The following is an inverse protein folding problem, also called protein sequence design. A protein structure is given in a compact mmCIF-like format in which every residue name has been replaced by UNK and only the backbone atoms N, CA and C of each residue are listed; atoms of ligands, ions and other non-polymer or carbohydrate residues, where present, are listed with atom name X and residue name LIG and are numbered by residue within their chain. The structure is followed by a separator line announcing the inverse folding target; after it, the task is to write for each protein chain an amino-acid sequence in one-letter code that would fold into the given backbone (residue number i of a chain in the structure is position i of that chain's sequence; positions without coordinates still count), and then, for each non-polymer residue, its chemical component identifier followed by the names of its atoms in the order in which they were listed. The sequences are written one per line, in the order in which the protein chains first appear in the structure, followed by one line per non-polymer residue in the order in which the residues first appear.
data_IF_416364707963
#
_entry.id   IF_416364707963
#
_cell.length_a   1.000
_cell.length_b   1.000
_cell.length_c   1.000
_cell.angle_alpha   90.00
_cell.angle_beta   90.00
_cell.angle_gamma   90.00
#
_symmetry.space_group_name_H-M   'P 1'
#
loop_
_entity.id
_entity.type
_entity.pdbx_description
1 polymer ?
#
# COMPACT_ATOMS: atom_id res chain seq x y z
N UNK A 1 15.84 7.10 88.50
CA UNK A 1 16.33 7.57 87.28
C UNK A 1 16.52 6.35 86.15
N UNK A 2 15.68 6.34 85.76
CA UNK A 2 15.31 5.12 84.34
C UNK A 2 15.49 6.69 83.20
N UNK A 3 16.80 5.75 82.48
CA UNK A 3 16.98 5.98 80.86
C UNK A 3 16.53 5.54 79.83
N UNK A 4 15.89 6.42 79.19
CA UNK A 4 15.15 5.80 77.59
C UNK A 4 16.20 5.97 76.43
N UNK A 5 16.37 4.72 75.99
CA UNK A 5 17.00 4.83 74.50
C UNK A 5 16.23 5.57 73.81
N UNK A 6 16.90 6.79 72.90
CA UNK A 6 16.65 7.08 71.76
C UNK A 6 16.79 6.08 70.18
N UNK A 7 15.44 6.00 70.01
CA UNK A 7 15.14 4.80 68.60
C UNK A 7 16.01 6.01 67.60
N UNK A 8 17.11 5.78 66.68
CA UNK A 8 17.56 6.59 65.69
C UNK A 8 17.10 5.71 64.59
N UNK A 9 16.00 6.35 63.74
CA UNK A 9 15.34 5.43 62.34
C UNK A 9 15.84 6.03 61.26
N UNK A 10 16.79 5.61 60.75
CA UNK A 10 17.67 5.79 59.18
C UNK A 10 16.71 5.95 58.22
N UNK A 11 16.16 6.68 57.70
CA UNK A 11 15.21 6.73 56.48
C UNK A 11 16.09 6.53 55.37
N UNK A 12 16.13 5.36 54.09
CA UNK A 12 16.29 5.04 53.96
C UNK A 12 15.58 5.61 52.20
N UNK A 13 15.78 6.50 51.68
CA UNK A 13 15.65 6.89 50.56
C UNK A 13 15.48 6.30 49.14
N UNK A 14 15.08 5.29 49.07
CA UNK A 14 15.71 4.52 47.08
C UNK A 14 14.92 5.67 46.23
N UNK A 15 15.74 6.22 45.98
CA UNK A 15 16.20 6.94 44.97
C UNK A 15 15.59 5.81 43.16
N UNK A 16 14.33 5.55 43.08
CA UNK A 16 13.96 4.96 41.84
C UNK A 16 14.03 6.01 40.61
N UNK A 17 15.48 5.57 40.33
CA UNK A 17 16.07 5.67 38.86
C UNK A 17 14.98 5.54 37.58
N UNK A 18 13.84 6.38 37.44
CA UNK A 18 12.62 5.69 36.20
C UNK A 18 14.33 5.58 35.14
N UNK A 19 14.31 4.35 34.40
CA UNK A 19 15.05 4.30 33.29
C UNK A 19 13.80 4.60 32.33
N UNK A 20 14.21 5.74 31.83
CA UNK A 20 13.30 5.84 30.78
C UNK A 20 13.40 4.91 29.36
N UNK A 21 12.34 4.02 29.34
CA UNK A 21 12.89 2.88 28.38
C UNK A 21 13.09 3.86 26.73
N UNK A 22 14.25 3.72 26.80
CA UNK A 22 14.95 4.35 25.25
C UNK A 22 14.32 2.99 24.15
N UNK A 23 13.07 3.73 23.23
CA UNK A 23 12.55 3.03 22.22
C UNK A 23 13.85 1.97 21.64
N UNK A 24 13.09 1.10 21.20
CA UNK A 24 14.56 0.18 20.06
C UNK A 24 14.48 1.53 18.84
N UNK A 25 16.11 1.25 18.65
CA UNK A 25 16.25 1.73 17.30
C UNK A 25 15.31 0.98 15.99
N UNK A 26 15.14 1.57 15.31
CA UNK A 26 14.36 1.11 14.09
C UNK A 26 15.33 1.46 12.95
N UNK A 27 15.39 1.38 11.62
CA UNK A 27 15.91 1.44 10.24
C UNK A 27 15.11 1.99 9.56
N UNK A 28 14.98 3.02 8.99
CA UNK A 28 14.22 3.24 7.53
C UNK A 28 15.17 3.62 6.20
N UNK A 29 14.66 3.40 5.32
CA UNK A 29 14.78 4.11 3.61
C UNK A 29 14.23 5.14 3.68
N UNK A 30 14.35 6.61 3.09
CA UNK A 30 13.95 7.96 3.20
C UNK A 30 14.77 8.78 1.88
N UNK A 31 13.74 9.22 1.03
CA UNK A 31 14.56 10.13 0.11
C UNK A 31 14.73 11.19 0.37
N UNK A 32 15.30 11.99 -0.19
CA UNK A 32 16.66 13.31 0.05
C UNK A 32 15.16 14.66 0.22
N UNK A 33 14.18 14.46 -0.36
CA UNK A 33 13.31 16.01 0.42
C UNK A 33 12.42 15.34 1.93
N UNK A 34 12.44 14.23 2.08
CA UNK A 34 11.85 13.83 3.65
C UNK A 34 12.95 13.58 4.41
N UNK A 35 14.46 12.79 3.99
CA UNK A 35 15.30 12.99 4.96
C UNK A 35 16.04 14.68 5.57
N UNK A 36 15.79 15.77 5.09
CA UNK A 36 15.82 16.90 5.47
C UNK A 36 14.70 17.00 6.80
N UNK A 37 14.26 16.75 6.92
CA UNK A 37 13.25 17.34 8.07
C UNK A 37 13.50 15.89 9.20
N UNK A 38 14.20 14.58 9.00
CA UNK A 38 14.79 13.76 10.31
C UNK A 38 15.55 14.78 11.33
N UNK A 39 16.15 15.61 10.58
CA UNK A 39 17.49 16.46 11.78
C UNK A 39 16.18 17.03 12.74
N UNK A 40 14.88 17.70 12.25
CA UNK A 40 14.14 18.40 12.76
C UNK A 40 13.42 17.44 14.04
N UNK A 41 12.84 16.37 13.55
CA UNK A 41 11.64 15.38 14.30
C UNK A 41 12.49 14.45 14.89
N UNK A 42 13.78 14.22 14.59
CA UNK A 42 14.47 13.17 15.37
C UNK A 42 15.98 13.62 16.03
N UNK A 43 16.23 14.47 16.29
CA UNK A 43 17.62 15.10 16.68
C UNK A 43 18.60 13.76 16.78
N UNK A 44 18.30 12.88 17.28
CA UNK A 44 19.42 11.73 17.93
C UNK A 44 19.48 11.01 16.90
N UNK A 45 18.62 10.76 15.43
CA UNK A 45 18.72 9.78 14.50
C UNK A 45 20.14 9.88 13.66
N UNK A 46 20.59 9.05 13.06
CA UNK A 46 21.69 8.86 12.70
C UNK A 46 21.42 8.49 11.05
N UNK A 47 22.19 9.29 10.29
CA UNK A 47 22.61 8.38 8.88
C UNK A 47 23.32 7.51 8.77
N UNK A 48 23.17 6.36 8.15
CA UNK A 48 24.26 5.46 8.08
C UNK A 48 24.58 5.20 6.36
N UNK A 49 24.10 5.59 5.84
CA UNK A 49 24.44 5.32 4.52
C UNK A 49 23.63 6.30 3.77
N UNK A 50 23.97 6.68 2.66
CA UNK A 50 23.49 7.49 1.70
C UNK A 50 24.24 7.20 0.56
N UNK A 51 22.77 6.41 -1.02
CA UNK A 51 23.30 6.77 -2.08
C UNK A 51 22.33 7.47 -3.32
N UNK A 52 22.88 7.71 -4.40
CA UNK A 52 21.91 7.90 -5.30
C UNK A 52 21.44 6.85 -6.31
N UNK A 53 20.22 6.50 -6.18
CA UNK A 53 19.49 5.03 -6.61
C UNK A 53 19.12 5.48 -8.22
N UNK A 54 18.95 4.74 -8.89
CA UNK A 54 18.34 5.15 -10.65
C UNK A 54 16.94 4.90 -10.04
N UNK A 55 16.49 5.69 -10.95
CA UNK A 55 14.91 5.74 -10.79
C UNK A 55 14.21 5.90 -12.34
N UNK A 56 13.25 5.35 -12.62
CA UNK A 56 12.77 5.94 -14.14
C UNK A 56 11.17 6.92 -13.92
N UNK A 57 11.27 8.55 -14.46
CA UNK A 57 10.77 9.42 -14.12
C UNK A 57 9.73 9.65 -15.40
N UNK A 58 8.24 10.04 -15.85
CA UNK A 58 7.98 10.33 -17.05
C UNK A 58 8.74 11.54 -17.30
N UNK A 59 8.93 11.52 -18.76
CA UNK A 59 9.47 12.97 -19.50
C UNK A 59 8.92 13.72 -19.24
N UNK A 60 7.62 14.07 -18.93
CA UNK A 60 6.66 15.19 -18.85
C UNK A 60 5.46 14.39 -17.76
N UNK A 61 4.91 15.21 -17.10
CA UNK A 61 3.79 14.62 -16.59
C UNK A 61 2.49 14.72 -17.35
N UNK A 62 1.97 13.29 -17.24
CA UNK A 62 0.90 12.77 -18.58
C UNK A 62 1.82 11.95 -19.34
N UNK A 63 2.78 11.73 -19.36
CA UNK A 63 3.61 10.50 -20.69
C UNK A 63 3.82 9.60 -20.09
N UNK A 64 3.13 8.47 -20.38
CA UNK A 64 3.76 7.53 -20.60
C UNK A 64 5.44 6.76 -20.90
N UNK A 65 6.23 7.97 -21.55
CA UNK A 65 7.25 7.45 -21.60
C UNK A 65 8.44 8.09 -20.65
N UNK A 66 9.14 7.15 -20.51
CA UNK A 66 10.21 7.45 -19.21
C UNK A 66 11.26 7.95 -19.55
N UNK A 67 12.21 8.51 -18.72
CA UNK A 67 13.51 9.34 -18.49
C UNK A 67 14.21 8.79 -17.35
N UNK A 68 15.22 8.20 -17.63
CA UNK A 68 16.51 7.81 -16.51
C UNK A 68 16.66 9.29 -15.18
N UNK A 69 16.62 8.98 -14.44
CA UNK A 69 16.93 9.99 -13.30
C UNK A 69 17.51 9.74 -12.14
N UNK A 70 18.01 9.95 -10.96
CA UNK A 70 18.24 9.34 -10.16
C UNK A 70 17.63 10.26 -8.59
N UNK A 71 17.51 9.47 -7.63
CA UNK A 71 16.73 10.01 -6.45
C UNK A 71 17.64 9.73 -5.54
N UNK A 72 18.48 10.72 -4.08
CA UNK A 72 19.09 10.38 -3.10
C UNK A 72 18.16 9.38 -2.33
N UNK A 73 18.27 8.59 -1.85
CA UNK A 73 17.91 7.45 -0.62
C UNK A 73 18.85 7.20 0.31
N UNK A 74 18.47 7.54 1.34
CA UNK A 74 19.49 7.79 2.51
C UNK A 74 19.04 6.64 3.89
N UNK A 75 20.05 5.51 4.19
CA UNK A 75 19.13 4.30 5.20
C UNK A 75 19.49 5.26 6.62
N UNK A 76 18.23 5.51 7.55
CA UNK A 76 18.86 6.23 8.38
C UNK A 76 18.37 5.35 10.10
N UNK A 77 19.22 5.42 11.14
CA UNK A 77 18.47 4.70 12.27
C UNK A 77 17.80 5.72 13.31
N UNK A 78 16.73 5.74 13.77
CA UNK A 78 15.58 6.44 14.19
C UNK A 78 14.80 5.78 15.02
N UNK A 79 14.95 6.41 16.76
CA UNK A 79 13.73 5.46 17.82
C UNK A 79 12.13 5.55 17.02
N UNK A 80 12.21 4.17 17.02
CA UNK A 80 10.81 3.34 16.34
C UNK A 80 9.39 4.54 16.94
N UNK A 81 8.96 5.28 17.94
CA UNK A 81 8.57 5.91 18.38
C UNK A 81 8.09 7.33 17.65
N UNK A 82 9.19 8.01 17.38
CA UNK A 82 9.52 8.66 16.28
C UNK A 82 8.65 9.10 14.83
N UNK A 83 8.72 7.56 14.26
CA UNK A 83 7.91 7.14 12.74
C UNK A 83 6.79 8.18 12.69
N UNK A 84 5.52 7.93 13.83
CA UNK A 84 4.09 8.71 13.05
C UNK A 84 4.95 9.99 13.62
N UNK A 85 5.39 10.61 13.73
CA UNK A 85 5.80 12.47 14.29
C UNK A 85 6.16 13.04 12.81
N UNK A 86 7.20 11.59 12.43
CA UNK A 86 8.17 11.82 11.50
C UNK A 86 7.19 11.62 9.37
N UNK A 87 5.98 10.72 9.70
CA UNK A 87 5.08 10.81 8.87
C UNK A 87 4.56 11.68 8.87
N UNK A 88 3.50 13.04 9.51
CA UNK A 88 3.22 13.75 10.16
C UNK A 88 3.77 14.81 9.39
N UNK A 89 5.27 15.47 9.63
CA UNK A 89 6.44 16.17 9.51
C UNK A 89 6.37 16.19 7.68
N UNK A 90 6.59 14.87 6.82
CA UNK A 90 6.50 14.66 5.66
C UNK A 90 5.15 15.67 5.44
N UNK A 91 4.09 15.07 5.25
CA UNK A 91 2.71 15.54 5.16
C UNK A 91 2.83 17.25 4.98
N UNK A 92 3.10 18.03 6.58
CA UNK A 92 2.62 19.03 6.85
C UNK A 92 3.77 20.21 5.57
N UNK A 93 5.29 19.52 5.31
CA UNK A 93 5.99 19.95 4.57
C UNK A 93 6.19 19.53 3.67
N UNK A 94 5.44 18.78 3.15
CA UNK A 94 5.59 18.33 1.56
C UNK A 94 4.57 18.10 0.76
N UNK A 95 3.05 17.96 1.65
CA UNK A 95 2.02 17.61 1.89
C UNK A 95 1.83 15.92 0.38
N UNK A 96 3.00 15.01 1.31
CA UNK A 96 2.80 13.69 0.64
C UNK A 96 2.58 12.35 1.84
N UNK A 97 1.78 11.46 1.00
CA UNK A 97 1.48 10.16 1.99
C UNK A 97 3.36 9.55 2.11
N UNK A 98 3.31 8.40 2.97
CA UNK A 98 4.65 7.88 3.06
C UNK A 98 5.90 8.91 2.85
N UNK A 99 7.09 7.89 2.09
CA UNK A 99 8.58 9.18 2.50
C UNK A 99 9.08 8.20 3.22
N UNK A 100 9.08 7.70 3.45
CA UNK A 100 9.92 6.70 3.93
C UNK A 100 9.32 5.21 3.95
N UNK A 101 10.61 4.16 4.22
CA UNK A 101 9.89 2.67 4.39
C UNK A 101 10.59 2.78 5.68
N UNK A 102 10.22 1.59 6.44
CA UNK A 102 10.76 0.70 7.99
C UNK A 102 11.15 -0.08 7.59
N UNK A 103 12.27 -0.72 7.99
CA UNK A 103 12.89 -2.12 8.12
C UNK A 103 13.14 -2.59 9.37
N UNK A 104 12.99 -4.30 9.11
CA UNK A 104 13.13 -4.95 10.67
C UNK A 104 14.46 -4.87 11.03
N UNK A 105 15.66 -4.81 9.81
CA UNK A 105 17.11 -4.98 10.39
C UNK A 105 17.76 -3.82 9.66
N UNK A 106 19.08 -3.41 10.08
CA UNK A 106 20.11 -2.81 9.11
C UNK A 106 20.41 -3.19 7.92
N UNK A 107 20.59 -4.32 7.52
CA UNK A 107 20.85 -5.04 6.96
C UNK A 107 19.69 -4.96 5.22
N UNK A 108 18.37 -5.35 5.75
CA UNK A 108 17.53 -4.94 5.07
C UNK A 108 17.40 -3.28 4.71
N UNK A 109 17.49 -2.77 5.31
CA UNK A 109 17.59 -1.07 4.69
C UNK A 109 18.84 -0.63 3.59
N UNK A 110 20.03 -1.30 4.24
CA UNK A 110 21.45 -0.94 3.30
C UNK A 110 21.29 -1.45 2.06
N UNK A 111 20.15 -3.18 1.68
CA UNK A 111 20.31 -3.77 0.43
C UNK A 111 19.27 -2.99 -0.19
N UNK A 112 18.45 -1.99 -0.08
CA UNK A 112 17.91 -0.91 -0.89
C UNK A 112 18.31 0.07 -1.50
N UNK A 113 20.20 0.40 -1.00
CA UNK A 113 20.55 0.67 -1.40
C UNK A 113 21.25 0.73 -2.97
N UNK A 114 20.98 -1.03 -2.65
CA UNK A 114 22.18 -2.05 -3.30
C UNK A 114 21.19 -2.12 -4.62
N UNK A 115 19.52 -1.71 -4.84
CA UNK A 115 19.12 -2.48 -5.73
C UNK A 115 18.92 -1.80 -7.14
N UNK A 116 19.88 -2.11 -8.07
CA UNK A 116 19.54 -1.15 -9.25
C UNK A 116 18.19 -1.72 -9.45
N UNK A 117 17.41 -0.09 -10.07
CA UNK A 117 16.41 0.01 -10.29
C UNK A 117 16.44 -0.72 -12.06
N UNK A 118 16.28 -2.07 -12.28
CA UNK A 118 16.69 -2.64 -13.51
C UNK A 118 15.35 -3.90 -12.63
N UNK A 119 14.36 -4.28 -13.38
CA UNK A 119 13.35 -5.02 -13.19
C UNK A 119 13.80 -6.77 -12.51
N UNK A 120 13.07 -6.80 -11.21
CA UNK A 120 13.08 -7.77 -10.54
C UNK A 120 13.29 -8.88 -11.89
N UNK A 121 14.42 -10.09 -11.78
CA UNK A 121 14.92 -11.32 -12.81
C UNK A 121 12.90 -11.02 -13.41
N UNK A 122 12.82 -11.03 -14.59
CA UNK A 122 11.90 -11.12 -15.62
C UNK A 122 11.37 -12.78 -15.66
N UNK A 123 11.36 -13.36 -14.88
CA UNK A 123 11.02 -14.92 -14.56
C UNK A 123 10.26 -15.17 -15.04
N UNK A 124 8.79 -14.44 -14.46
CA UNK A 124 7.04 -14.98 -14.64
C UNK A 124 6.12 -14.02 -14.66
N UNK A 125 6.50 -12.45 -15.79
CA UNK A 125 5.55 -11.99 -15.75
C UNK A 125 4.31 -13.12 -16.58
N UNK A 126 3.36 -12.38 -16.11
CA UNK A 126 2.13 -13.24 -16.82
C UNK A 126 2.29 -12.51 -18.14
N UNK A 127 0.84 -13.70 -18.75
CA UNK A 127 0.60 -12.79 -19.98
C UNK A 127 -0.21 -11.80 -19.80
N UNK A 128 0.07 -10.77 -20.36
CA UNK A 128 -0.78 -9.22 -20.45
C UNK A 128 -2.21 -9.44 -21.85
N UNK A 129 -2.48 -10.77 -21.79
CA UNK A 129 -3.86 -10.70 -22.70
C UNK A 129 -4.56 -10.12 -22.17
N UNK A 130 -5.99 -9.66 -22.73
CA UNK A 130 -7.16 -9.06 -22.76
C UNK A 130 -7.87 -9.99 -23.26
N UNK A 131 -8.02 -11.10 -22.49
CA UNK A 131 -8.93 -12.40 -23.43
C UNK A 131 -10.50 -12.91 -22.40
N UNK A 132 -10.72 -12.54 -21.57
CA UNK A 132 -11.44 -12.59 -20.54
C UNK A 132 -12.77 -11.61 -20.82
N UNK A 133 -12.91 -11.10 -21.70
CA UNK A 133 -14.02 -9.72 -21.74
C UNK A 133 -15.30 -10.20 -21.54
N UNK A 134 -15.52 -11.71 -21.40
CA UNK A 134 -17.12 -12.33 -21.16
C UNK A 134 -17.59 -12.31 -19.94
N UNK A 135 -16.22 -12.29 -19.29
CA UNK A 135 -16.50 -12.22 -17.47
C UNK A 135 -16.68 -11.05 -17.21
N UNK A 136 -15.26 -9.85 -17.25
CA UNK A 136 -15.59 -8.39 -16.87
C UNK A 136 -16.49 -8.07 -17.60
N UNK A 137 -16.87 -7.77 -18.83
CA UNK A 137 -18.53 -7.20 -19.18
C UNK A 137 -19.27 -7.86 -18.26
N UNK A 138 -19.28 -9.02 -18.02
CA UNK A 138 -20.91 -8.98 -17.38
C UNK A 138 -20.88 -8.86 -15.53
N UNK A 139 -19.29 -8.42 -15.19
CA UNK A 139 -19.14 -8.12 -13.66
C UNK A 139 -19.23 -6.75 -13.34
N UNK A 140 -18.46 -5.74 -14.46
CA UNK A 140 -18.46 -4.75 -14.38
C UNK A 140 -20.04 -3.46 -13.61
N UNK A 141 -20.97 -4.08 -15.20
CA UNK A 141 -22.01 -3.70 -14.60
C UNK A 141 -22.92 -3.30 -13.34
N UNK A 142 -22.18 -4.61 -12.05
CA UNK A 142 -22.51 -5.10 -11.04
C UNK A 142 -22.12 -3.82 -10.08
N UNK A 143 -20.88 -2.93 -10.17
CA UNK A 143 -19.95 -2.25 -9.23
C UNK A 143 -21.39 -1.13 -9.24
N UNK A 144 -21.07 -0.49 -8.05
CA UNK A 144 -22.10 0.39 -7.60
C UNK A 144 -21.48 1.49 -6.96
N UNK A 145 -21.42 2.70 -7.34
CA UNK A 145 -20.95 3.96 -6.25
C UNK A 145 -21.18 4.04 -5.59
N UNK A 146 -22.84 3.81 -4.98
CA UNK A 146 -23.37 4.23 -3.47
C UNK A 146 -22.67 3.00 -2.61
N UNK A 147 -22.23 1.92 -3.53
CA UNK A 147 -21.67 0.61 -2.08
C UNK A 147 -20.37 1.28 -1.56
N UNK A 148 -19.93 1.68 -2.63
CA UNK A 148 -18.37 2.22 -2.12
C UNK A 148 -18.49 3.68 -1.24
N UNK A 149 -19.05 4.34 -1.18
CA UNK A 149 -19.58 5.50 -0.76
C UNK A 149 -20.36 4.92 0.97
N UNK A 150 -21.15 4.23 0.83
CA UNK A 150 -21.72 3.51 2.33
C UNK A 150 -20.53 2.93 2.62
N UNK A 151 -19.68 2.28 2.41
CA UNK A 151 -18.34 1.88 3.19
C UNK A 151 -17.33 2.27 3.61
N UNK A 152 -17.32 3.67 2.52
CA UNK A 152 -15.87 4.98 3.06
C UNK A 152 -16.67 5.54 3.95
N UNK A 153 -18.12 5.47 4.22
CA UNK A 153 -19.08 6.30 5.11
C UNK A 153 -18.73 5.37 5.97
N UNK A 154 -18.93 4.33 6.80
CA UNK A 154 -18.32 3.44 8.12
C UNK A 154 -17.31 3.62 8.36
N UNK A 155 -16.48 3.50 7.62
CA UNK A 155 -14.56 3.44 7.65
C UNK A 155 -15.00 5.24 8.32
N UNK A 156 -15.29 6.32 7.77
CA UNK A 156 -14.43 7.40 8.54
C UNK A 156 -15.61 7.93 9.77
N UNK A 157 -16.80 7.09 10.06
CA UNK A 157 -17.54 7.33 11.34
C UNK A 157 -16.07 6.92 12.35
N UNK A 158 -15.52 5.63 12.27
CA UNK A 158 -14.20 5.76 13.80
C UNK A 158 -13.49 7.06 13.89
N UNK A 159 -13.34 7.38 14.92
CA UNK A 159 -12.75 8.60 15.97
C UNK A 159 -11.37 8.98 14.55
N UNK A 160 -10.76 7.31 14.66
CA UNK A 160 -9.21 7.17 14.03
C UNK A 160 -9.35 6.22 13.22
N UNK A 161 -8.46 5.61 12.37
CA UNK A 161 -8.07 4.13 12.27
C UNK A 161 -6.94 3.37 12.57
N UNK A 162 -6.20 4.55 13.54
CA UNK A 162 -4.35 4.77 13.57
C UNK A 162 -4.35 2.70 14.20
N UNK A 163 -3.33 2.28 13.81
CA UNK A 163 -2.86 0.96 13.86
C UNK A 163 -2.59 0.65 15.38
N UNK A 164 -2.55 1.35 16.21
CA UNK A 164 -1.94 1.18 17.86
C UNK A 164 -3.31 1.86 18.96
N UNK A 165 -4.62 2.20 17.71
CA UNK A 165 -5.28 2.82 19.10
C UNK A 165 -6.87 1.62 19.00
N UNK A 166 -7.31 2.17 20.46
CA UNK A 166 -8.72 1.18 20.24
C UNK A 166 -10.18 1.32 18.59
N UNK A 167 -9.44 2.57 18.16
CA UNK A 167 -10.33 2.57 17.08
C UNK A 167 -9.80 1.90 15.98
N UNK A 168 -8.85 2.27 15.72
CA UNK A 168 -8.31 0.98 14.27
C UNK A 168 -8.55 -0.38 15.20
N UNK A 169 -8.49 -1.16 15.77
CA UNK A 169 -8.55 -2.15 16.14
C UNK A 169 -9.94 -2.68 16.20
N UNK A 170 -11.30 -1.77 15.99
CA UNK A 170 -12.53 -1.47 16.15
C UNK A 170 -12.72 -1.42 14.46
N UNK A 171 -11.91 -0.91 13.83
CA UNK A 171 -12.09 -1.00 12.22
C UNK A 171 -11.92 -2.10 11.76
N UNK A 172 -10.91 -2.72 12.15
CA UNK A 172 -10.46 -4.31 11.30
C UNK A 172 -11.06 -4.89 11.64
N UNK A 173 -11.97 -5.04 13.24
CA UNK A 173 -13.17 -5.79 13.54
C UNK A 173 -14.23 -5.84 12.76
N UNK A 174 -14.71 -4.98 12.55
CA UNK A 174 -15.77 -4.12 11.40
C UNK A 174 -15.47 -4.57 10.52
N UNK A 175 -14.58 -4.13 9.39
CA UNK A 175 -14.19 -4.41 7.96
C UNK A 175 -14.00 -6.22 8.04
N UNK A 176 -13.46 -6.76 8.85
CA UNK A 176 -13.17 -8.90 8.74
C UNK A 176 -14.44 -9.04 9.12
N UNK A 177 -15.79 -8.91 9.62
CA UNK A 177 -17.22 -8.86 9.89
C UNK A 177 -18.03 -8.68 8.34
N UNK A 178 -17.85 -7.41 8.06
CA UNK A 178 -17.96 -6.63 6.90
C UNK A 178 -17.50 -8.12 5.65
N UNK A 179 -16.35 -8.06 5.33
CA UNK A 179 -15.72 -9.51 4.38
C UNK A 179 -16.43 -10.41 4.82
N UNK A 180 -16.51 -11.02 5.69
CA UNK A 180 -17.52 -12.59 5.90
C UNK A 180 -18.54 -12.61 5.71
N UNK A 181 -19.85 -11.33 5.83
CA UNK A 181 -20.86 -11.37 5.56
C UNK A 181 -21.07 -11.40 4.02
N UNK A 182 -19.82 -10.95 3.36
CA UNK A 182 -20.12 -10.86 1.59
C UNK A 182 -20.10 -12.80 1.16
N UNK A 183 -19.72 -13.87 1.96
CA UNK A 183 -19.60 -15.06 1.52
C UNK A 183 -20.92 -15.63 2.33
N UNK A 184 -21.92 -15.09 2.10
CA UNK A 184 -23.31 -15.91 2.65
C UNK A 184 -23.92 -17.05 1.99
N UNK A 185 -23.33 -18.04 1.24
CA UNK A 185 -23.01 -19.17 0.97
C UNK A 185 -22.68 -20.08 0.96
N UNK A 186 -21.04 -19.37 1.77
CA UNK A 186 -20.43 -20.25 2.41
C UNK A 186 -19.55 -21.11 1.49
N UNK A 187 -19.15 -20.76 0.67
CA UNK A 187 -18.34 -21.17 -0.48
C UNK A 187 -17.40 -21.66 0.10
N UNK A 188 -16.70 -22.86 -0.10
CA UNK A 188 -15.35 -23.35 0.14
C UNK A 188 -14.19 -22.92 0.14
N UNK A 189 -14.27 -22.40 -1.20
CA UNK A 189 -13.13 -21.68 -1.73
C UNK A 189 -12.57 -20.45 -1.30
N UNK A 190 -13.64 -19.59 -0.57
CA UNK A 190 -13.58 -18.26 0.22
C UNK A 190 -12.97 -18.84 1.27
N UNK A 191 -11.98 -17.67 1.99
CA UNK A 191 -11.41 -17.71 3.06
C UNK A 191 -11.74 -15.99 3.69
N UNK A 192 -11.80 -15.69 4.68
CA UNK A 192 -11.58 -14.34 5.54
C UNK A 192 -10.76 -14.47 6.16
N UNK A 193 -10.02 -13.63 6.56
CA UNK A 193 -8.90 -13.82 8.21
C UNK A 193 -8.65 -12.47 8.42
N UNK A 194 -7.88 -12.30 9.46
CA UNK A 194 -7.51 -11.17 10.39
C UNK A 194 -5.92 -11.51 10.18
N UNK A 195 -4.76 -10.76 9.74
CA UNK A 195 -3.42 -11.26 9.82
C UNK A 195 -3.09 -10.30 11.04
N UNK A 196 -2.50 -11.05 12.36
CA UNK A 196 -2.08 -10.56 13.57
C UNK A 196 -0.55 -9.82 13.16
N UNK A 197 -0.34 -8.72 13.99
CA UNK A 197 0.83 -8.02 14.32
C UNK A 197 1.72 -7.70 15.43
N UNK A 198 2.81 -7.30 15.80
CA UNK A 198 3.19 -6.87 16.56
C UNK A 198 2.43 -5.95 17.35
N UNK A 199 1.54 -4.83 16.74
CA UNK A 199 1.01 -4.03 17.10
C UNK A 199 -1.02 -4.24 17.06
N UNK A 200 -1.62 -3.31 17.64
CA UNK A 200 -3.07 -3.48 18.10
C UNK A 200 -3.48 -4.01 16.41
N UNK A 201 -3.40 -3.04 15.73
CA UNK A 201 -4.71 -3.16 14.63
C UNK A 201 -3.84 -4.67 13.79
N UNK A 202 -5.18 -5.40 13.46
CA UNK A 202 -4.64 -6.23 12.56
C UNK A 202 -4.83 -5.87 11.15
N UNK A 203 -4.04 -6.34 10.36
CA UNK A 203 -4.63 -6.57 8.43
C UNK A 203 -5.73 -7.01 8.33
N UNK A 204 -6.48 -7.21 7.43
CA UNK A 204 -7.84 -7.82 7.08
C UNK A 204 -7.45 -8.39 5.67
N UNK A 205 -7.59 -10.11 5.42
CA UNK A 205 -7.94 -10.23 4.38
C UNK A 205 -8.87 -11.42 3.60
N UNK A 206 -8.93 -11.32 2.73
CA UNK A 206 -10.54 -11.90 2.14
C UNK A 206 -9.31 -12.50 0.93
N UNK A 207 -9.70 -14.10 0.60
CA UNK A 207 -9.22 -14.91 -0.53
C UNK A 207 -10.34 -15.79 -1.34
N UNK A 208 -10.36 -15.72 -2.33
CA UNK A 208 -10.79 -16.75 -3.38
C UNK A 208 -9.59 -17.90 -3.88
N UNK A 209 -9.70 -19.36 -3.32
CA UNK A 209 -9.11 -19.76 -4.06
C UNK A 209 -9.03 -20.36 -4.97
N UNK A 210 -7.94 -20.17 -5.99
CA UNK A 210 -8.24 -20.41 -7.65
C UNK A 210 -8.70 -22.03 -7.95
N UNK A 211 -9.24 -22.23 -9.25
CA UNK A 211 -9.98 -23.26 -9.46
C UNK A 211 -8.88 -24.45 -10.23
N UNK A 212 -7.83 -23.92 -10.76
CA UNK A 212 -6.77 -24.05 -11.19
C UNK A 212 -5.74 -25.08 -10.50
N UNK A 213 -4.42 -26.09 -11.01
CA UNK A 213 -3.75 -26.06 -10.23
C UNK A 213 -2.89 -25.43 -10.13
N UNK A 214 -2.95 -24.40 -10.14
CA UNK A 214 -1.95 -23.07 -9.89
C UNK A 214 -1.74 -22.88 -8.72
N UNK A 215 -0.54 -22.26 -8.22
CA UNK A 215 -0.29 -22.26 -6.86
C UNK A 215 -0.03 -20.70 -7.66
N UNK A 216 -0.40 -20.02 -8.44
CA UNK A 216 0.01 -18.68 -8.71
C UNK A 216 -1.26 -17.81 -8.16
N UNK A 217 -1.10 -16.53 -7.88
CA UNK A 217 -1.80 -15.41 -7.00
C UNK A 217 -1.90 -14.06 -7.33
N UNK A 218 -2.94 -13.45 -7.22
CA UNK A 218 -3.33 -11.85 -7.83
C UNK A 218 -3.68 -10.99 -6.33
N UNK A 219 -2.75 -10.16 -6.06
CA UNK A 219 -2.99 -9.70 -5.13
C UNK A 219 -4.05 -8.32 -5.38
N UNK A 220 -4.42 -7.58 -4.51
CA UNK A 220 -5.18 -6.51 -5.25
C UNK A 220 -5.19 -5.69 -3.12
N UNK A 221 -4.81 -4.54 -3.28
CA UNK A 221 -4.22 -4.49 -1.51
C UNK A 221 -4.76 -2.63 -1.80
N UNK A 222 -5.40 -2.46 -0.51
CA UNK A 222 -5.03 -0.78 0.09
C UNK A 222 -4.67 -0.82 1.36
N UNK A 223 -4.75 0.02 2.41
CA UNK A 223 -4.97 0.21 3.56
C UNK A 223 -5.57 0.70 4.85
N UNK A 224 -5.63 0.37 5.49
CA UNK A 224 -6.93 0.72 6.56
C UNK A 224 -6.49 1.88 7.57
N UNK A 225 -5.82 1.96 7.94
CA UNK A 225 -5.04 2.28 9.08
C UNK A 225 -5.14 4.26 8.59
N UNK A 226 -5.39 5.23 9.56
CA UNK A 226 -5.50 6.90 9.05
C UNK A 226 -4.76 7.26 10.41
N UNK A 227 -4.43 8.34 10.05
CA UNK A 227 -3.81 9.22 10.85
C UNK A 227 -3.87 10.57 10.76
N UNK A 228 -3.75 11.40 11.67
CA UNK A 228 -3.86 13.09 12.22
C UNK A 228 -3.16 13.44 13.40
N UNK A 229 -2.44 14.61 13.43
CA UNK A 229 -2.13 15.49 14.39
C UNK A 229 -3.04 15.31 15.39
N UNK A 230 -2.55 14.74 16.75
CA UNK A 230 -2.54 14.67 17.73
C UNK A 230 -2.49 13.21 18.59
N UNK A 231 -3.32 13.12 19.95
CA UNK A 231 -3.34 11.93 20.95
C UNK A 231 -3.78 10.85 19.66
N UNK A 232 -3.01 9.19 20.13
CA UNK A 232 -3.71 8.20 19.39
C UNK A 232 -5.12 7.35 19.43
N UNK A 233 -5.89 8.24 20.73
CA UNK A 233 -6.85 7.72 20.45
C UNK A 233 -7.75 8.70 20.65
N UNK A 234 -7.56 9.95 20.81
CA UNK A 234 -8.63 11.48 20.73
C UNK A 234 -8.01 12.31 19.15
N UNK A 235 -7.28 12.26 18.51
CA UNK A 235 -7.28 12.83 17.67
C UNK A 235 -8.53 11.99 15.88
N UNK A 236 -9.01 13.06 15.48
CA UNK A 236 -9.90 12.86 14.15
C UNK A 236 -9.33 12.22 12.98
N UNK A 237 -9.36 11.48 12.73
CA UNK A 237 -8.89 10.92 10.87
C UNK A 237 -9.50 10.37 10.45
N UNK A 238 -10.40 11.02 9.74
CA UNK A 238 -11.76 10.31 9.21
C UNK A 238 -10.81 9.56 7.98
N UNK A 239 -9.52 9.77 7.39
CA UNK A 239 -9.43 9.04 6.63
C UNK A 239 -10.46 8.51 5.28
N UNK A 240 -11.40 9.66 4.81
CA UNK A 240 -12.17 9.31 3.92
C UNK A 240 -11.98 9.12 2.69
N UNK A 241 -10.98 9.71 1.86
CA UNK A 241 -10.20 8.87 0.93
C UNK A 241 -8.78 8.61 1.15
N UNK A 242 -7.78 8.67 2.06
CA UNK A 242 -6.94 8.24 2.73
C UNK A 242 -7.14 7.73 3.93
N UNK A 243 -7.91 5.97 3.73
CA UNK A 243 -7.56 5.18 2.43
C UNK A 243 -9.00 4.20 2.74
N UNK A 244 -10.12 4.54 3.00
CA UNK A 244 -11.52 4.42 3.11
C UNK A 244 -11.45 4.11 1.41
N UNK A 245 -11.09 5.19 1.00
CA UNK A 245 -11.96 4.64 -0.62
C UNK A 245 -11.26 3.86 -1.00
N UNK A 246 -10.19 3.02 -1.05
CA UNK A 246 -9.66 2.19 -1.67
C UNK A 246 -9.93 0.81 -0.85
N UNK A 247 -10.05 0.82 0.77
CA UNK A 247 -10.70 -0.28 1.39
C UNK A 247 -12.05 -0.14 0.59
N UNK A 248 -13.17 0.49 0.45
CA UNK A 248 -14.18 0.56 -0.07
C UNK A 248 -14.36 0.30 -1.96
N UNK A 249 -13.05 0.85 -2.64
CA UNK A 249 -13.24 -0.46 -4.05
C UNK A 249 -12.67 -1.52 -3.90
N UNK A 250 -11.60 -2.25 -2.83
CA UNK A 250 -11.72 -3.64 -2.51
C UNK A 250 -12.93 -4.27 -2.28
N UNK A 251 -13.72 -3.79 -1.45
CA UNK A 251 -15.33 -4.26 -0.66
C UNK A 251 -16.19 -4.27 -1.59
N UNK A 252 -16.16 -3.53 -2.50
CA UNK A 252 -16.81 -3.50 -4.00
C UNK A 252 -16.74 -4.61 -5.08
N UNK A 253 -15.42 -4.75 -5.01
CA UNK A 253 -15.01 -5.52 -6.45
C UNK A 253 -15.43 -7.16 -5.59
N UNK A 254 -15.24 -7.36 -4.29
CA UNK A 254 -15.18 -8.64 -3.59
C UNK A 254 -16.69 -8.59 -3.74
N UNK A 255 -17.90 -8.10 -3.18
CA UNK A 255 -19.17 -8.01 -3.47
C UNK A 255 -19.71 -8.24 -4.68
N UNK A 256 -18.73 -7.82 -6.16
CA UNK A 256 -19.41 -7.65 -7.31
C UNK A 256 -19.04 -9.43 -7.83
N UNK A 257 -17.96 -9.85 -7.68
CA UNK A 257 -17.68 -11.46 -7.69
C UNK A 257 -18.15 -12.21 -7.02
N UNK A 258 -18.47 -12.36 -5.50
CA UNK A 258 -19.25 -12.94 -4.81
C UNK A 258 -20.66 -13.30 -5.38
N UNK A 259 -21.52 -11.81 -6.06
CA UNK A 259 -22.58 -12.19 -6.51
C UNK A 259 -22.47 -12.64 -7.74
N UNK A 260 -21.34 -12.29 -8.59
CA UNK A 260 -21.56 -13.03 -10.13
C UNK A 260 -20.93 -14.29 -9.67
N UNK A 261 -20.79 -14.85 -8.48
CA UNK A 261 -20.30 -16.48 -8.49
C UNK A 261 -18.91 -16.47 -9.26
N UNK A 262 -18.43 -15.76 -9.44
CA UNK A 262 -17.32 -15.45 -10.01
C UNK A 262 -16.10 -16.32 -9.52
N UNK A 263 -15.25 -17.63 -10.30
CA UNK A 263 -14.83 -18.75 -9.50
C UNK A 263 -13.14 -18.45 -10.67
N UNK A 264 -12.40 -17.92 -10.19
CA UNK A 264 -10.75 -17.73 -11.02
C UNK A 264 -9.97 -19.09 -10.82
N UNK A 265 -9.44 -18.75 -11.82
CA UNK A 265 -8.06 -20.13 -11.89
C UNK A 265 -7.01 -19.90 -10.93
N UNK A 266 -6.21 -18.79 -10.74
CA UNK A 266 -5.42 -18.25 -10.13
C UNK A 266 -6.24 -17.90 -8.70
N UNK A 267 -5.14 -18.17 -7.80
CA UNK A 267 -5.61 -17.47 -6.37
C UNK A 267 -6.17 -16.37 -6.11
N UNK A 268 -7.02 -15.18 -5.64
CA UNK A 268 -6.89 -14.01 -5.71
C UNK A 268 -6.73 -13.49 -3.99
N UNK A 269 -6.14 -12.72 -3.90
CA UNK A 269 -6.20 -12.50 -2.68
C UNK A 269 -6.58 -10.56 -2.38
N UNK A 270 -7.35 -10.49 -1.69
CA UNK A 270 -7.84 -8.54 -1.08
C UNK A 270 -6.92 -8.61 0.16
N UNK A 271 -6.48 -7.54 0.25
CA UNK A 271 -5.61 -7.05 1.80
C UNK A 271 -5.96 -6.00 2.11
N UNK A 272 -6.29 -5.32 3.27
CA UNK A 272 -6.53 -4.29 3.57
C UNK A 272 -5.85 -4.23 4.90
N UNK A 273 -4.16 -3.53 4.45
CA UNK A 273 -3.14 -3.58 5.43
C UNK A 273 -3.51 -2.88 6.44
N UNK A 274 -2.57 -2.86 7.82
CA UNK A 274 -2.62 -2.28 8.82
C UNK A 274 -1.08 -1.51 8.47
N UNK A 275 -1.34 -0.49 9.42
CA UNK A 275 -0.18 0.20 9.74
C UNK A 275 0.96 0.77 8.50
N UNK A 276 0.26 1.28 7.72
CA UNK A 276 0.98 1.75 6.22
C UNK A 276 1.57 3.21 6.56
N UNK A 277 0.87 3.89 6.90
CA UNK A 277 0.85 5.25 7.67
C UNK A 277 2.27 5.70 8.11
N UNK A 278 2.64 4.33 9.45
CA UNK A 278 4.24 4.72 9.99
C UNK A 278 5.05 3.94 9.41
N UNK A 279 5.19 4.17 7.76
CA UNK A 279 6.23 3.27 7.29
C UNK A 279 5.94 1.77 6.60
N UNK A 280 4.99 1.70 5.58
CA UNK A 280 4.63 0.60 4.98
C UNK A 280 4.42 -0.88 5.79
N UNK A 281 4.29 -0.59 7.14
CA UNK A 281 4.69 -1.89 8.13
C UNK A 281 3.88 -3.05 8.34
N UNK A 282 2.30 -2.62 7.84
CA UNK A 282 1.58 -4.37 7.73
C UNK A 282 2.07 -5.16 6.04
N UNK A 283 2.17 -4.13 5.29
CA UNK A 283 2.44 -4.68 3.85
C UNK A 283 3.98 -5.47 3.85
N UNK A 284 4.90 -4.45 4.40
CA UNK A 284 6.45 -5.18 4.73
C UNK A 284 5.87 -6.46 5.42
N UNK A 285 5.37 -6.51 6.77
CA UNK A 285 5.21 -7.96 7.29
C UNK A 285 4.35 -9.15 6.78
N UNK A 286 3.53 -8.72 6.13
CA UNK A 286 2.59 -9.26 4.62
C UNK A 286 3.87 -10.14 4.05
N UNK A 287 4.46 -9.26 3.32
CA UNK A 287 5.36 -9.59 1.90
C UNK A 287 6.94 -9.88 2.35
N UNK A 288 7.08 -9.63 3.95
CA UNK A 288 7.95 -11.07 4.69
C UNK A 288 7.92 -12.62 4.64
N UNK A 289 6.39 -12.82 5.06
CA UNK A 289 5.87 -14.19 5.17
C UNK A 289 5.54 -14.92 3.79
N UNK A 290 6.21 -14.22 2.92
CA UNK A 290 6.52 -15.32 2.10
C UNK A 290 8.13 -15.59 1.31
N UNK A 291 8.94 -15.87 1.91
CA UNK A 291 9.88 -16.48 1.45
C UNK A 291 9.91 -17.71 0.54
N UNK A 292 10.42 -17.14 -0.66
CA UNK A 292 10.89 -17.93 -1.88
C UNK A 292 9.68 -18.29 -2.71
N UNK A 293 8.86 -17.48 -2.92
CA UNK A 293 7.26 -17.62 -3.23
C UNK A 293 7.36 -16.41 -4.36
N UNK A 294 8.26 -15.69 -5.26
CA UNK A 294 8.25 -14.48 -6.15
C UNK A 294 7.25 -15.05 -7.04
N UNK A 295 7.62 -16.63 -7.54
CA UNK A 295 6.97 -17.37 -8.96
C UNK A 295 5.41 -17.15 -8.77
N UNK A 296 5.07 -17.57 -7.58
CA UNK A 296 3.35 -17.48 -7.25
C UNK A 296 3.12 -16.11 -6.62
N UNK A 297 2.96 -15.25 -6.85
CA UNK A 297 2.85 -13.91 -7.18
C UNK A 297 2.66 -13.28 -8.46
N UNK A 298 1.83 -13.51 -9.07
CA UNK A 298 1.71 -12.96 -11.03
C UNK A 298 1.42 -11.18 -10.79
N UNK A 299 1.14 -10.65 -10.12
CA UNK A 299 0.95 -9.08 -10.10
C UNK A 299 0.55 -8.87 -8.65
N UNK A 300 0.89 -7.42 -8.15
CA UNK A 300 -0.16 -6.62 -7.18
C UNK A 300 -0.39 -5.53 -7.98
N UNK A 301 -1.74 -5.06 -7.50
CA UNK A 301 -2.29 -3.85 -7.42
C UNK A 301 -2.34 -2.86 -5.99
N UNK A 302 -2.03 -1.87 -5.91
CA UNK A 302 -2.70 -1.18 -4.76
C UNK A 302 -3.71 -0.21 -5.20
N UNK A 303 -4.67 0.30 -4.47
CA UNK A 303 -5.71 0.92 -4.19
C UNK A 303 -5.75 2.42 -3.25
N UNK A 304 -4.67 3.24 -3.22
CA UNK A 304 -4.74 4.34 -2.18
C UNK A 304 -5.08 5.82 -2.50
N UNK A 305 -6.12 6.16 -1.52
CA UNK A 305 -6.74 7.62 -2.43
C UNK A 305 -7.48 7.80 -4.05
N UNK A 306 -8.26 7.43 -3.63
CA UNK A 306 -9.44 6.85 -5.30
C UNK A 306 -10.07 8.02 -5.34
N UNK A 307 -10.87 8.62 -4.33
CA UNK A 307 -12.26 9.53 -4.68
C UNK A 307 -11.67 10.61 -5.16
N UNK A 308 -10.92 11.39 -4.73
CA UNK A 308 -11.04 12.84 -5.19
C UNK A 308 -10.18 13.16 -6.73
N UNK A 309 -10.96 13.62 -7.60
CA UNK A 309 -10.73 14.10 -8.74
C UNK A 309 -10.16 15.66 -8.55
N UNK A 310 -8.71 15.49 -8.64
CA UNK A 310 -7.94 16.76 -8.32
C UNK A 310 -7.63 17.53 -9.84
N UNK A 311 -7.60 16.85 -10.91
CA UNK A 311 -7.51 17.34 -12.38
C UNK A 311 -8.43 16.46 -13.53
N UNK A 312 -8.50 17.26 -14.85
CA UNK A 312 -9.18 16.36 -15.78
C UNK A 312 -8.69 15.06 -16.42
N UNK A 313 -7.52 14.85 -15.77
CA UNK A 313 -7.30 12.90 -15.73
C UNK A 313 -7.81 12.04 -15.34
N UNK A 314 -8.53 11.38 -15.62
CA UNK A 314 -9.22 10.20 -14.85
C UNK A 314 -8.70 9.15 -13.61
N UNK A 315 -7.05 8.83 -14.61
CA UNK A 315 -6.53 7.73 -13.44
C UNK A 315 -5.05 8.33 -13.93
N UNK A 316 -3.58 8.18 -12.81
CA UNK A 316 -2.88 8.43 -13.04
C UNK A 316 -2.02 7.23 -12.72
N UNK A 317 -1.27 6.72 -13.58
CA UNK A 317 -0.22 5.57 -12.64
C UNK A 317 1.06 6.40 -12.45
N UNK A 318 1.35 5.63 -11.54
CA UNK A 318 2.55 5.99 -10.78
C UNK A 318 3.86 4.94 -10.85
N UNK A 319 4.59 5.40 -11.31
CA UNK A 319 5.92 4.69 -12.02
C UNK A 319 7.03 4.52 -11.29
N UNK A 320 7.53 5.13 -10.02
CA UNK A 320 8.35 4.60 -9.46
C UNK A 320 7.21 3.28 -7.94
N UNK A 321 8.50 2.57 -8.03
CA UNK A 321 8.29 1.15 -7.09
C UNK A 321 7.39 0.35 -8.23
N UNK A 322 7.18 0.26 -9.25
CA UNK A 322 6.15 -0.19 -9.92
C UNK A 322 6.76 -0.74 -11.29
N UNK A 323 6.05 -2.03 -12.07
CA UNK A 323 6.84 -2.40 -13.12
C UNK A 323 5.96 -1.92 -14.31
N UNK A 324 6.51 -1.77 -15.24
CA UNK A 324 6.54 -0.71 -16.63
C UNK A 324 5.60 -1.71 -17.04
N UNK A 325 5.80 -2.80 -17.65
CA UNK A 325 4.99 -3.81 -18.36
C UNK A 325 3.59 -4.24 -17.70
N UNK A 326 3.51 -4.23 -16.62
CA UNK A 326 1.99 -3.91 -15.71
C UNK A 326 1.78 -3.14 -15.73
N UNK A 327 2.22 -1.92 -15.62
CA UNK A 327 1.80 -0.22 -16.09
C UNK A 327 0.87 -0.37 -17.38
N UNK A 328 1.85 -0.25 -18.01
CA UNK A 328 1.57 -0.49 -19.58
C UNK A 328 0.14 -1.48 -19.70
N UNK A 329 -0.09 -2.87 -19.01
CA UNK A 329 -1.07 -3.49 -19.17
C UNK A 329 -2.31 -3.05 -18.44
N UNK A 330 -1.97 -1.97 -17.33
CA UNK A 330 -2.92 -1.26 -16.69
C UNK A 330 -3.79 -0.35 -17.56
N UNK A 331 -3.09 0.54 -18.19
CA UNK A 331 -3.29 1.80 -18.86
C UNK A 331 -3.95 0.99 -20.41
N UNK A 332 -3.52 -0.53 -21.13
CA UNK A 332 -4.72 -1.19 -21.92
C UNK A 332 -5.76 -1.45 -21.46
N UNK A 333 -6.00 -1.77 -20.06
CA UNK A 333 -7.27 -2.28 -19.84
C UNK A 333 -8.23 -1.00 -19.45
N UNK A 334 -7.73 0.33 -19.14
CA UNK A 334 -8.21 1.51 -19.54
C UNK A 334 -9.42 1.51 -20.81
N UNK A 335 -7.97 1.21 -21.77
CA UNK A 335 -8.70 1.42 -23.01
C UNK A 335 -9.67 0.42 -23.39
N UNK A 336 -9.36 -0.75 -22.98
CA UNK A 336 -10.53 -2.04 -23.48
C UNK A 336 -11.93 -1.73 -22.70
N UNK A 337 -11.94 -1.38 -20.90
CA UNK A 337 -12.99 -1.43 -21.03
C UNK A 337 -13.79 -0.26 -20.38
N UNK A 338 -12.99 0.74 -20.11
CA UNK A 338 -13.44 2.17 -19.58
C UNK A 338 -13.47 3.61 -20.87
N UNK A 339 -13.87 2.64 -21.77
CA UNK A 339 -13.75 3.91 -23.01
C UNK A 339 -13.89 5.22 -22.43
N UNK A 340 -13.96 5.98 -22.74
CA UNK A 340 -14.09 7.59 -22.57
C UNK A 340 -13.12 8.29 -21.34
N UNK A 341 -12.15 6.85 -20.55
CA UNK A 341 -11.13 7.61 -19.42
C UNK A 341 -9.78 8.17 -20.01
N UNK A 342 -9.62 9.10 -19.33
CA UNK A 342 -7.60 9.38 -19.68
C UNK A 342 -6.90 9.02 -18.70
N UNK A 343 -5.66 8.82 -19.11
CA UNK A 343 -4.98 8.03 -18.29
C UNK A 343 -3.63 9.11 -18.48
N UNK A 344 -3.11 9.17 -17.22
CA UNK A 344 -2.04 9.85 -17.31
C UNK A 344 -0.71 9.06 -16.23
N UNK A 345 0.50 9.62 -16.24
CA UNK A 345 1.67 9.21 -15.53
C UNK A 345 2.50 10.22 -15.20
N UNK A 346 2.68 9.94 -13.55
CA UNK A 346 3.33 10.32 -12.59
C UNK A 346 4.34 9.47 -11.99
N UNK A 347 4.83 10.36 -10.49
CA UNK A 347 5.62 10.08 -9.95
C UNK A 347 5.67 10.76 -8.33
N UNK A 348 5.19 9.82 -7.12
CA UNK A 348 4.88 10.24 -6.38
C UNK A 348 6.52 10.52 -5.40
N UNK A 349 7.76 10.20 -5.68
CA UNK A 349 9.07 10.47 -5.25
C UNK A 349 9.51 8.77 -4.62
N UNK A 350 9.41 8.88 -3.26
CA UNK A 350 10.20 7.69 -2.77
C UNK A 350 8.83 7.05 -1.54
N UNK A 351 8.72 5.67 -2.48
CA UNK A 351 7.58 4.70 -0.85
C UNK A 351 6.53 5.45 -0.78
N UNK A 352 5.77 5.76 -1.54
CA UNK A 352 4.23 7.05 -1.41
C UNK A 352 3.12 5.20 -0.38
N UNK A 353 2.74 4.13 -0.92
CA UNK A 353 2.33 3.51 -0.54
C UNK A 353 2.50 2.07 -0.86
N UNK A 354 1.66 0.82 -0.27
CA UNK A 354 2.62 -0.46 0.14
C UNK A 354 2.67 -0.95 -1.20
N UNK A 355 2.42 -0.71 -2.44
CA UNK A 355 2.67 -1.45 -3.56
C UNK A 355 4.45 -1.10 -3.50
N UNK A 356 4.82 -0.02 -3.05
CA UNK A 356 6.56 -0.45 -2.71
C UNK A 356 6.73 -1.49 -2.11
N UNK A 357 6.07 -1.49 -1.19
CA UNK A 357 7.24 -3.00 -0.23
C UNK A 357 6.80 -4.23 -0.81
N UNK A 358 6.32 -4.62 -1.83
CA UNK A 358 6.13 -5.53 -2.87
C UNK A 358 6.68 -5.41 -3.90
N UNK A 359 7.36 -4.85 -4.55
CA UNK A 359 8.17 -4.01 -5.38
C UNK A 359 9.67 -4.67 -4.73
N UNK A 360 9.88 -3.64 -3.79
CA UNK A 360 11.11 -4.05 -3.04
C UNK A 360 11.30 -5.37 -2.66
N UNK A 361 10.74 -6.10 -2.74
CA UNK A 361 11.02 -7.79 -2.43
C UNK A 361 11.12 -8.66 -3.65
N UNK A 362 10.97 -7.58 -4.73
CA UNK A 362 10.93 -8.16 -6.35
C UNK A 362 9.60 -8.89 -7.06
N UNK A 363 8.76 -8.09 -6.21
CA UNK A 363 7.10 -8.59 -7.05
C UNK A 363 6.61 -7.65 -8.14
N UNK A 364 5.99 -8.00 -8.94
CA UNK A 364 5.56 -7.27 -10.00
C UNK A 364 4.27 -6.12 -9.57
N UNK A 365 4.55 -4.90 -9.40
CA UNK A 365 3.22 -4.00 -8.94
C UNK A 365 2.85 -2.41 -9.87
N UNK A 366 2.05 -2.43 -9.54
CA UNK A 366 1.61 -1.03 -10.24
C UNK A 366 0.74 -0.58 -9.28
N UNK A 367 0.46 1.03 -9.60
CA UNK A 367 -0.11 1.99 -8.22
C UNK A 367 -1.03 3.17 -9.20
N UNK A 368 -2.17 2.59 -9.39
CA UNK A 368 -3.59 3.43 -10.37
C UNK A 368 -3.75 4.84 -8.94
N UNK A 369 -3.33 5.40 -9.10
CA UNK A 369 -3.79 6.70 -8.25
C UNK A 369 -4.71 7.70 -8.49
N UNK A 370 -5.81 8.73 -7.80
CA UNK A 370 -6.70 9.59 -8.15
C UNK A 370 -6.20 10.87 -8.85
N UNK A 371 -5.00 11.32 -8.79
CA UNK A 371 -4.72 12.45 -9.35
C UNK A 371 -2.96 12.57 -9.09
N UNK A 372 -2.46 13.66 -10.19
CA UNK A 372 -1.25 13.78 -10.54
C UNK A 372 -0.31 14.65 -9.19
N UNK A 373 0.73 14.10 -8.33
CA UNK A 373 1.59 14.41 -7.60
C UNK A 373 1.34 15.99 -7.16
N UNK A 374 0.83 16.93 -8.32
CA UNK A 374 0.44 18.08 -7.63
C UNK A 374 -1.02 18.46 -7.67
N UNK A 375 -2.06 17.57 -7.38
CA UNK A 375 -3.16 17.94 -8.06
C UNK A 375 -4.06 16.94 -7.16
N UNK A 376 -3.77 15.82 -6.62
CA UNK A 376 -3.98 14.99 -5.31
C UNK A 376 -4.97 15.79 -4.14
N UNK A 377 -5.54 14.95 -3.07
CA UNK A 377 -6.14 15.79 -2.23
C UNK A 377 -5.26 16.12 -0.52
N UNK A 378 -5.11 17.39 -0.56
CA UNK A 378 -4.18 17.77 -0.14
C UNK A 378 -4.96 17.51 1.33
N UNK A 379 -5.82 16.88 1.84
CA UNK A 379 -6.47 17.25 3.25
C UNK A 379 -6.35 15.63 3.21
N UNK A 380 -5.56 14.97 3.41
CA UNK A 380 -5.33 13.33 3.87
C UNK A 380 -4.45 14.26 5.33
N UNK A 381 -4.19 13.23 6.17
CA UNK A 381 -3.40 12.73 7.73
C UNK A 381 -3.96 14.32 8.24
N UNK A 382 -5.07 14.98 8.18
CA UNK A 382 -5.69 16.21 8.64
C UNK A 382 -7.49 15.71 8.75
N UNK A 383 -8.17 16.11 9.98
CA UNK A 383 -9.54 15.64 10.35
C UNK A 383 -10.58 16.05 8.63
N UNK A 384 -10.20 17.54 8.39
CA UNK A 384 -10.93 17.50 6.78
C UNK A 384 -10.45 16.33 6.07
N UNK A 385 -9.93 15.36 5.92
CA UNK A 385 -9.76 14.17 4.95
C UNK A 385 -11.57 13.69 4.93
N UNK A 386 -12.37 14.18 4.36
CA UNK A 386 -13.87 14.08 4.69
C UNK A 386 -14.38 13.58 3.24
N UNK A 387 -15.87 13.03 3.72
CA UNK A 387 -16.64 12.88 2.07
C UNK A 387 -16.81 13.64 1.69
N UNK A 388 -17.10 15.12 1.88
CA UNK A 388 -17.01 16.46 1.59
C UNK A 388 -15.95 17.04 0.94
N UNK A 389 -15.13 16.38 1.08
CA UNK A 389 -13.80 16.79 0.22
C UNK A 389 -13.69 16.18 -1.52
N UNK A 390 -14.01 15.10 -1.79
CA UNK A 390 -14.63 15.02 -3.07
C UNK A 390 -16.24 14.91 -3.30
N UNK A 391 -16.69 16.00 -2.84
CA UNK A 391 -17.77 16.43 -3.48
C UNK A 391 -19.11 15.46 -2.88
N UNK A 392 -18.83 14.66 -1.72
CA UNK A 392 -20.33 13.84 -1.12
C UNK A 392 -20.52 12.73 -2.24
N UNK A 393 -20.08 12.08 -3.50
CA UNK A 393 -20.16 10.85 -4.55
C UNK A 393 -18.59 9.95 -4.76
N UNK A 394 -18.95 8.57 -4.73
CA UNK A 394 -17.80 8.05 -5.23
C UNK A 394 -17.55 7.32 -6.34
N UNK A 395 -18.01 8.20 -7.01
CA UNK A 395 -17.94 8.43 -8.67
C UNK A 395 -16.71 8.10 -9.38
N UNK A 396 -15.87 9.24 -8.33
CA UNK A 396 -14.41 9.13 -9.10
C UNK A 396 -14.08 7.58 -8.35
N UNK A 397 -13.63 6.83 -7.15
CA UNK A 397 -13.31 5.94 -6.60
C UNK A 397 -14.21 4.53 -7.98
N UNK A 398 -15.20 4.47 -8.31
CA UNK A 398 -15.85 3.88 -9.21
C UNK A 398 -15.07 3.34 -10.35
N UNK A 399 -14.34 4.52 -10.81
CA UNK A 399 -13.60 4.19 -11.62
C UNK A 399 -12.16 3.56 -11.45
N UNK A 400 -11.50 3.67 -10.16
CA UNK A 400 -10.31 2.53 -9.80
C UNK A 400 -11.01 0.83 -9.38
N UNK A 401 -12.04 1.20 -9.09
CA UNK A 401 -12.99 -0.16 -9.00
C UNK A 401 -13.29 -0.46 -10.00
N UNK A 402 -13.86 -0.34 -10.82
CA UNK A 402 -14.10 -0.80 -12.64
C UNK A 402 -12.15 -1.57 -13.04
N UNK A 403 -11.20 -0.97 -12.76
CA UNK A 403 -10.18 -0.92 -13.45
C UNK A 403 -9.19 -2.20 -12.55
N UNK A 404 -9.75 -2.16 -11.44
CA UNK A 404 -9.07 -2.96 -10.24
C UNK A 404 -9.68 -4.54 -11.04
N UNK A 405 -11.12 -4.08 -10.99
CA UNK A 405 -12.48 -5.95 -11.18
C UNK A 405 -11.34 -6.14 -12.57
N UNK A 406 -11.67 -5.56 -13.36
CA UNK A 406 -11.23 -5.86 -15.45
C UNK A 406 -9.68 -6.29 -14.78
N UNK A 407 -8.64 -5.39 -14.35
CA UNK A 407 -7.24 -6.23 -13.91
C UNK A 407 -7.42 -7.35 -12.67
N UNK A 408 -8.03 -7.80 -11.85
CA UNK A 408 -8.21 -8.84 -11.17
C UNK A 408 -8.21 -10.00 -12.11
N UNK A 409 -9.78 -10.46 -13.16
CA UNK A 409 -10.12 -10.87 -13.89
C UNK A 409 -9.77 -11.32 -14.78
N UNK A 410 -8.95 -10.64 -15.40
CA UNK A 410 -7.74 -11.02 -16.46
C UNK A 410 -6.52 -11.57 -15.90
N UNK A 411 -5.91 -10.83 -15.20
CA UNK A 411 -5.11 -11.71 -14.67
C UNK A 411 -5.46 -13.29 -14.04
N UNK A 412 -6.73 -13.53 -12.95
CA UNK A 412 -6.82 -14.78 -11.99
C UNK A 412 -7.62 -15.46 -13.35
N UNK A 413 -8.05 -15.31 -14.31
CA UNK A 413 -9.09 -16.89 -15.07
C UNK A 413 -8.06 -17.16 -15.66
N UNK A 414 -6.42 -16.35 -15.61
CA UNK A 414 -5.71 -17.48 -16.48
C UNK A 414 -4.88 -18.28 -15.89
N UNK A 415 -5.37 -19.71 -16.54
CA UNK A 415 -4.70 -21.12 -15.79
C UNK A 415 -3.58 -21.74 -16.27
N UNK A 416 -2.94 -20.98 -17.17
CA UNK A 416 -1.51 -21.24 -17.72
C UNK A 416 -0.15 -20.33 -17.06
N UNK A 417 0.45 -21.56 -16.99
CA UNK A 417 1.95 -20.97 -16.47
C UNK A 417 2.63 -20.14 -17.33
N UNK A 418 3.05 -18.91 -17.04
CA UNK A 418 3.73 -18.02 -17.82
C UNK A 418 4.67 -18.70 -18.17
N UNK A 419 4.60 -18.89 -19.85
CA UNK A 419 5.63 -19.36 -20.47
C UNK A 419 6.87 -18.15 -20.42
N UNK A 420 8.13 -18.68 -20.22
CA UNK A 420 9.50 -18.11 -20.28
C UNK A 420 9.08 -17.33 -21.40
N UNK A 421 9.29 -15.91 -22.19
CA UNK A 421 9.45 -15.41 -23.27
C UNK A 421 11.14 -15.81 -23.76
N UNK A 422 11.49 -16.44 -24.40
CA UNK A 422 12.67 -16.60 -24.56
C UNK A 422 13.19 -15.69 -25.36
N UNK A 423 14.81 -14.94 -24.70
CA UNK A 423 15.13 -13.65 -24.76
C UNK A 423 15.46 -13.91 -26.37
N UNK A 424 15.41 -12.90 -27.59
CA UNK A 424 15.57 -12.64 -28.49
C UNK A 424 16.52 -13.10 -29.37
N UNK A 425 17.13 -14.19 -29.32
CA UNK A 425 18.81 -14.60 -29.68
C UNK A 425 19.40 -13.85 -30.50
N UNK A 426 20.30 -13.70 -29.88
CA UNK A 426 21.45 -12.44 -30.61
C UNK A 426 21.79 -12.78 -31.80
N UNK A 427 21.59 -12.34 -32.62
CA UNK A 427 22.26 -12.47 -34.22
C UNK A 427 23.56 -12.25 -34.07
N UNK A 428 24.44 -13.43 -34.06
CA UNK A 428 25.76 -13.26 -34.45
C UNK A 428 26.09 -12.92 -35.64
N UNK A 429 26.60 -11.02 -35.94
CA UNK A 429 26.86 -10.77 -37.11
C UNK A 429 28.45 -11.59 -37.02
N UNK A 430 28.43 -12.47 -38.31
CA UNK A 430 29.81 -12.95 -38.58
C UNK A 430 30.42 -11.98 -39.50
N UNK A 431 31.42 -11.82 -39.21
CA UNK A 431 32.26 -10.82 -40.02
C UNK A 431 32.70 -11.32 -41.04
N UNK A 432 32.60 -11.45 -42.65
CA UNK A 432 32.85 -12.17 -43.72
C UNK A 432 34.42 -10.75 -44.02
N UNK A 433 35.16 -12.04 -43.62
CA UNK A 433 36.70 -11.15 -44.54
C UNK A 433 37.06 -10.74 -45.76
#
# INVERSE_FOLDING_TARGET
MKLFPVKTTLAAALLAATAAATAAPTWITIGDKAHALVAKVAPNARTLASRQVPVNVPVSRGSAALRASSEGVHVVEIDDGMLPTLSLAIHRNQRKCGGFLKHETMAEALAVLHRVDGAPEQELAPSYAIDNQTIVNALLPQLQASNILSTITQLSNFQNRRYNSTHGVAASDWLFNQWKALNPGNRRDVQVRQITHTWAQKSVEFSIIGSGNSTETVILGAHLDSIASGGVETARAPGADDDASGVAGLTEVIRAMMAGNYVPKRNIRFIAYAAEEVGLWGSQAIVNQQPGRRDKVVGVMQLDMTAFQGDSTDIWIYTDFTNAAQNQFVANLVGAYLPGYSVGYDACGYGCSDHASWHNKGFIASFPFEASDATYNFQLHTPNDTIATFGGTANHALKFTKLALAWMVELASDGTPAQAQAAPAATSKTASR
#
